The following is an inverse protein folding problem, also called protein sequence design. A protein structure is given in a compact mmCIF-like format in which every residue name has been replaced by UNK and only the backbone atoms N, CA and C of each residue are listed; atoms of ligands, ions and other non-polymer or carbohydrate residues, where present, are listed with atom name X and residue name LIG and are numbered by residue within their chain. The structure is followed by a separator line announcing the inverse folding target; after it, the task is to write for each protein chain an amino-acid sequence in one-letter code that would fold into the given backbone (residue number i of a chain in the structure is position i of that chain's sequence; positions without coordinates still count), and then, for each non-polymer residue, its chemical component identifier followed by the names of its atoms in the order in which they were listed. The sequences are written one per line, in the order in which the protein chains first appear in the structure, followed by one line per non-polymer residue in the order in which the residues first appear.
data_IF_848143151565
#
_entry.id   IF_848143151565
#
_cell.length_a   1.000
_cell.length_b   1.000
_cell.length_c   1.000
_cell.angle_alpha   90.00
_cell.angle_beta   90.00
_cell.angle_gamma   90.00
#
_symmetry.space_group_name_H-M   'P 1'
#
loop_
_entity.id
_entity.type
_entity.pdbx_description
1 polymer ?
#
# COMPACT_ATOMS: atom_id res chain seq x y z
N UNK A 1 -18.00 -3.05 -15.47
CA UNK A 1 -18.68 -3.66 -14.50
C UNK A 1 -17.91 -2.33 -13.41
N UNK A 2 -18.51 -2.16 -12.33
CA UNK A 2 -17.80 -0.95 -11.40
C UNK A 2 -16.80 -1.43 -10.96
N UNK A 3 -15.71 -1.65 -10.67
CA UNK A 3 -14.54 -1.62 -9.63
C UNK A 3 -15.03 -0.97 -8.44
N UNK A 4 -14.66 -1.40 -7.22
CA UNK A 4 -14.75 -1.37 -6.02
C UNK A 4 -13.41 -1.73 -5.15
N UNK A 5 -13.28 -0.87 -4.28
CA UNK A 5 -12.12 -1.09 -3.38
C UNK A 5 -12.12 -2.41 -2.63
N UNK A 6 -13.35 -3.13 -2.12
CA UNK A 6 -13.40 -4.74 -2.26
C UNK A 6 -12.85 -5.66 -2.97
N UNK A 7 -13.17 -5.22 -4.19
CA UNK A 7 -12.98 -6.21 -5.46
C UNK A 7 -11.37 -5.95 -5.72
N UNK A 8 -11.15 -4.67 -5.43
CA UNK A 8 -9.51 -4.66 -5.96
C UNK A 8 -8.60 -5.65 -5.01
N UNK A 9 -8.71 -5.31 -3.77
CA UNK A 9 -8.19 -5.63 -2.58
C UNK A 9 -8.40 -7.62 -2.71
N UNK A 10 -9.51 -7.87 -2.56
CA UNK A 10 -9.88 -9.97 -3.23
C UNK A 10 -9.05 -9.96 -4.40
N UNK A 11 -9.04 -9.53 -5.35
CA UNK A 11 -7.99 -9.74 -6.52
C UNK A 11 -6.58 -9.92 -6.25
N UNK A 12 -6.31 -8.47 -5.85
CA UNK A 12 -5.02 -8.27 -5.46
C UNK A 12 -4.40 -9.86 -4.40
N UNK A 13 -5.61 -10.06 -3.14
CA UNK A 13 -5.15 -11.04 -2.39
C UNK A 13 -5.06 -12.40 -3.22
N UNK A 14 -5.61 -12.58 -3.69
CA UNK A 14 -5.45 -14.27 -4.88
C UNK A 14 -4.22 -14.27 -6.02
N UNK A 15 -3.94 -12.80 -6.50
CA UNK A 15 -2.93 -13.18 -7.62
C UNK A 15 -1.69 -12.12 -6.97
N UNK A 16 -1.26 -11.55 -6.18
CA UNK A 16 -0.23 -11.20 -5.34
C UNK A 16 0.84 -11.99 -4.42
N UNK A 17 1.98 -12.18 -4.63
CA UNK A 17 2.58 -12.45 -3.80
C UNK A 17 2.69 -11.73 -2.64
N UNK A 18 2.94 -10.51 -2.40
CA UNK A 18 3.00 -9.89 -1.32
C UNK A 18 1.60 -9.59 -0.73
N UNK A 19 0.40 -9.54 -1.75
CA UNK A 19 -1.30 -9.90 -1.02
C UNK A 19 -1.27 -10.76 -0.18
N UNK A 20 -0.34 -12.22 -0.62
CA UNK A 20 -0.81 -13.43 0.85
C UNK A 20 -0.01 -13.08 1.73
N UNK A 21 1.33 -12.34 1.60
CA UNK A 21 1.78 -12.06 2.55
C UNK A 21 1.48 -11.39 3.98
N UNK A 22 1.01 -10.27 3.65
CA UNK A 22 0.84 -9.23 4.68
C UNK A 22 -0.67 -9.25 5.07
N UNK A 23 -1.77 -10.07 4.31
CA UNK A 23 -2.85 -10.39 4.73
C UNK A 23 -4.06 -9.26 4.94
N UNK A 24 -4.37 -8.50 3.82
CA UNK A 24 -4.51 -7.29 4.32
C UNK A 24 -6.31 -7.29 4.14
N UNK A 25 -6.77 -6.47 5.33
CA UNK A 25 -8.35 -6.45 5.45
C UNK A 25 -9.00 -5.08 5.11
N UNK A 26 -9.91 -4.59 4.82
CA UNK A 26 -10.57 -3.52 4.43
C UNK A 26 -10.75 -3.04 5.73
N UNK A 27 -10.55 -1.54 6.31
CA UNK A 27 -10.72 -0.81 7.58
C UNK A 27 -11.42 0.12 7.58
N UNK A 28 -11.45 1.10 6.72
CA UNK A 28 -11.89 2.13 6.21
C UNK A 28 -11.29 2.57 4.51
N UNK A 29 -12.37 2.82 3.84
CA UNK A 29 -12.17 3.98 2.65
C UNK A 29 -13.08 4.72 2.29
N UNK A 30 -12.54 6.30 1.60
CA UNK A 30 -13.48 7.06 1.37
C UNK A 30 -12.18 7.77 0.00
N UNK A 31 -12.81 8.48 -0.69
CA UNK A 31 -12.52 9.11 -2.01
C UNK A 31 -10.57 9.71 -1.19
N UNK A 32 -9.80 8.50 -1.96
CA UNK A 32 -8.18 9.53 -2.00
C UNK A 32 -7.89 9.07 -0.44
N UNK A 33 -8.02 8.25 0.27
CA UNK A 33 -7.50 7.35 1.27
C UNK A 33 -8.45 6.40 1.48
N UNK A 34 -6.81 5.65 1.72
CA UNK A 34 -7.67 3.98 2.70
C UNK A 34 -6.82 3.58 3.71
N UNK A 35 -7.39 2.85 4.53
CA UNK A 35 -6.86 1.99 5.82
C UNK A 35 -7.04 0.80 5.92
N UNK A 36 -5.95 0.45 5.87
CA UNK A 36 -6.37 -1.44 6.30
C UNK A 36 -5.42 -1.45 7.66
N UNK A 37 -6.31 -3.48 7.59
CA UNK A 37 -5.38 -3.57 8.44
C UNK A 37 -4.40 -4.81 7.90
N UNK A 38 -3.40 -5.03 7.95
CA UNK A 38 -2.17 -5.92 7.73
C UNK A 38 -1.58 -6.50 8.73
N UNK A 39 -0.55 -7.80 8.44
CA UNK A 39 0.38 -8.15 9.13
C UNK A 39 1.75 -8.76 8.62
N UNK A 40 2.69 -8.93 9.62
CA UNK A 40 4.00 -9.06 9.02
C UNK A 40 3.97 -10.52 9.94
N UNK A 41 4.12 -11.59 8.83
CA UNK A 41 4.72 -12.84 9.41
C UNK A 41 6.51 -12.49 9.44
N UNK A 42 6.20 -13.86 9.86
CA UNK A 42 7.87 -14.59 10.55
C UNK A 42 8.56 -14.41 8.80
N UNK A 43 8.43 -14.55 7.65
CA UNK A 43 9.06 -14.67 6.56
C UNK A 43 9.68 -12.56 6.05
N UNK A 44 8.59 -12.17 6.92
CA UNK A 44 9.14 -10.61 6.75
C UNK A 44 10.18 -10.50 7.73
N UNK A 45 10.97 -11.21 8.53
CA UNK A 45 11.53 -10.70 9.54
C UNK A 45 13.16 -10.49 9.35
N UNK A 46 13.96 -10.40 9.94
CA UNK A 46 15.45 -10.36 9.98
C UNK A 46 16.35 -11.22 11.28
N UNK A 47 17.00 -11.51 11.26
CA UNK A 47 17.43 -12.48 12.22
C UNK A 47 17.29 -11.90 13.45
N UNK A 48 17.69 -10.83 13.53
CA UNK A 48 16.95 -9.87 14.71
C UNK A 48 15.71 -10.25 15.84
N UNK A 49 15.02 -10.63 14.81
CA UNK A 49 13.48 -10.21 14.82
C UNK A 49 12.34 -9.08 14.37
N UNK A 50 13.47 -8.38 14.27
CA UNK A 50 12.74 -7.35 13.61
C UNK A 50 12.10 -7.14 12.00
N UNK A 51 10.84 -6.47 11.65
CA UNK A 51 10.79 -6.34 10.66
C UNK A 51 11.71 -5.64 9.30
N UNK A 52 12.10 -6.46 8.61
CA UNK A 52 12.82 -6.32 7.50
C UNK A 52 12.16 -4.48 6.81
N UNK A 53 13.31 -3.61 6.28
CA UNK A 53 13.09 -2.49 5.91
C UNK A 53 12.36 -2.56 4.77
N UNK A 54 13.01 -3.26 3.49
CA UNK A 54 12.36 -3.71 2.27
C UNK A 54 10.99 -3.92 2.47
N UNK A 55 10.33 -4.90 3.27
CA UNK A 55 9.06 -5.19 3.77
C UNK A 55 8.05 -4.71 4.02
N UNK A 56 8.56 -3.17 4.95
CA UNK A 56 7.81 -2.36 5.12
C UNK A 56 7.55 -1.31 4.05
N UNK A 57 8.47 -1.08 3.50
CA UNK A 57 8.83 -0.31 2.12
C UNK A 57 7.55 -1.27 0.98
N UNK A 58 7.57 -2.53 0.79
CA UNK A 58 6.72 -3.36 0.35
C UNK A 58 5.18 -3.04 0.31
N UNK A 59 4.93 -2.97 2.03
CA UNK A 59 3.68 -3.03 2.52
C UNK A 59 3.18 -1.77 1.59
N UNK A 60 3.53 -0.85 1.58
CA UNK A 60 3.22 0.58 1.52
C UNK A 60 3.49 0.99 0.03
N UNK A 61 3.82 -0.16 -0.51
CA UNK A 61 3.92 0.33 -2.06
C UNK A 61 2.68 -0.70 -2.51
N UNK A 62 1.94 -1.59 -1.98
CA UNK A 62 1.23 -2.21 -2.44
C UNK A 62 -0.23 -1.30 -1.58
N UNK A 63 -0.26 -0.52 -0.54
CA UNK A 63 -1.22 0.27 -0.40
C UNK A 63 -1.50 1.40 -1.00
N UNK A 64 -0.30 1.91 -1.13
CA UNK A 64 -1.07 3.14 -2.16
C UNK A 64 -1.23 2.73 -3.94
N UNK A 65 -0.76 1.67 -4.18
CA UNK A 65 -0.97 1.12 -5.56
C UNK A 65 -2.72 0.50 -5.87
N UNK A 66 -2.72 0.24 -4.30
CA UNK A 66 -4.26 -0.56 -4.30
C UNK A 66 -5.06 0.30 -4.17
N UNK A 67 -4.71 2.09 -3.27
CA UNK A 67 -5.86 3.27 -3.46
C UNK A 67 -5.94 3.62 -4.55
N UNK A 68 -4.82 3.91 -5.24
CA UNK A 68 -4.45 4.41 -6.84
C UNK A 68 -5.55 3.87 -8.07
N UNK A 69 -5.29 2.71 -7.82
CA UNK A 69 -5.87 1.67 -8.77
C UNK A 69 -7.26 1.65 -8.33
N UNK A 70 -7.69 1.85 -7.89
CA UNK A 70 -9.39 2.34 -7.36
C UNK A 70 -9.77 3.66 -7.93
N UNK A 71 -9.05 4.47 -7.79
CA UNK A 71 -9.03 5.84 -8.19
C UNK A 71 -9.14 5.75 -9.54
N UNK A 72 -8.49 5.23 -10.45
CA UNK A 72 -8.04 5.04 -11.66
C UNK A 72 -9.27 4.13 -12.14
N UNK A 73 -10.08 3.92 -11.45
CA UNK A 73 -11.15 2.45 -11.99
C UNK A 73 -11.14 0.98 -12.93
N UNK A 74 -9.41 0.89 -11.63
CA UNK A 74 -9.25 -0.71 -11.70
C UNK A 74 -7.97 -0.93 -12.85
N UNK A 75 -7.07 0.40 -12.95
CA UNK A 75 -6.33 0.34 -14.36
C UNK A 75 -4.73 0.14 -13.31
N UNK A 76 -3.83 -0.08 -13.88
CA UNK A 76 -2.63 -0.48 -13.12
C UNK A 76 -1.82 0.39 -13.70
N UNK A 77 -0.95 1.08 -12.24
CA UNK A 77 -0.31 2.45 -12.95
C UNK A 77 1.48 1.67 -13.00
N UNK A 78 2.49 2.25 -13.22
CA UNK A 78 3.71 2.42 -13.03
C UNK A 78 4.37 2.51 -11.82
N UNK A 79 5.27 1.77 -10.84
CA UNK A 79 5.90 2.67 -9.66
C UNK A 79 7.70 3.72 -10.62
N UNK A 80 7.39 4.62 -10.40
CA UNK A 80 8.48 5.26 -10.77
C UNK A 80 9.71 5.61 -9.48
N UNK A 81 8.83 5.79 -8.61
CA UNK A 81 10.27 5.84 -7.31
C UNK A 81 9.36 5.83 -6.06
N UNK A 82 9.83 5.00 -5.19
CA UNK A 82 9.26 5.15 -4.04
C UNK A 82 10.39 5.37 -3.16
N UNK A 83 10.12 6.12 -1.96
CA UNK A 83 10.95 6.87 -1.03
C UNK A 83 10.17 6.63 0.24
N UNK A 84 10.95 5.71 1.26
CA UNK A 84 10.39 5.45 2.22
C UNK A 84 11.38 5.75 3.57
N UNK A 85 10.66 5.97 4.52
CA UNK A 85 11.76 6.46 6.09
C UNK A 85 11.01 5.85 7.03
N UNK A 86 11.89 4.95 7.80
CA UNK A 86 11.87 3.92 9.11
C UNK A 86 12.27 4.52 10.22
N UNK A 87 10.65 4.83 10.52
CA UNK A 87 10.62 5.98 12.29
C UNK A 87 11.00 4.95 13.55
N UNK A 88 10.50 3.74 13.63
CA UNK A 88 10.70 3.18 14.43
C UNK A 88 11.17 1.90 14.12
N UNK A 89 11.64 0.69 14.69
CA UNK A 89 11.44 -0.81 14.24
C UNK A 89 9.82 -1.31 14.42
N UNK A 90 9.48 -2.75 13.24
CA UNK A 90 8.58 -3.08 14.21
C UNK A 90 8.76 -4.41 13.97
N UNK A 91 8.11 -5.03 14.77
CA UNK A 91 8.14 -6.72 14.85
C UNK A 91 6.77 -7.67 14.82
N UNK A 92 6.94 -8.44 14.45
CA UNK A 92 5.80 -9.47 14.01
C UNK A 92 4.62 -9.26 14.87
N UNK A 93 3.37 -8.60 13.85
CA UNK A 93 2.19 -9.06 14.37
C UNK A 93 1.55 -8.09 13.34
N UNK A 94 0.37 -7.48 14.03
CA UNK A 94 -1.15 -6.87 12.75
C UNK A 94 -0.43 -5.15 13.39
N UNK A 95 -0.39 -4.99 12.15
CA UNK A 95 -0.29 -3.47 11.99
C UNK A 95 -1.38 -2.71 11.11
N UNK A 96 -1.66 -1.55 11.33
CA UNK A 96 -2.48 -0.50 10.62
C UNK A 96 -1.29 0.37 9.07
N UNK A 97 -2.13 -0.37 7.76
CA UNK A 97 -1.15 0.85 7.02
C UNK A 97 -2.37 1.30 6.24
N UNK A 98 -2.16 2.94 5.95
CA UNK A 98 -3.04 3.69 5.36
C UNK A 98 -2.33 4.23 3.83
N UNK A 99 -2.79 5.01 3.62
CA UNK A 99 -2.79 5.63 2.16
C UNK A 99 -3.74 7.05 1.85
N UNK A 100 -3.05 7.97 1.23
CA UNK A 100 -3.52 8.94 1.02
C UNK A 100 -3.31 9.61 -0.61
N UNK A 101 -4.21 9.94 -1.19
CA UNK A 101 -3.72 10.43 -2.89
C UNK A 101 -3.14 11.99 -2.06
N UNK A 102 -2.01 12.37 -2.79
CA UNK A 102 -1.53 13.96 -2.34
C UNK A 102 -2.20 14.55 -4.30
N UNK A 103 -1.42 13.98 -5.23
CA UNK A 103 -2.22 14.14 -6.32
C UNK A 103 -2.18 13.36 -7.35
N UNK A 104 -2.93 13.43 -7.97
CA UNK A 104 -3.50 13.10 -9.76
C UNK A 104 -3.06 13.85 -10.66
N UNK A 105 -2.03 13.74 -11.67
CA UNK A 105 -1.55 15.07 -12.59
C UNK A 105 -2.06 14.08 -13.54
N UNK A 106 -1.53 14.75 -15.17
CA UNK A 106 -1.66 13.57 -16.07
C UNK A 106 -1.19 12.73 -16.17
N UNK A 107 0.09 12.77 -16.06
CA UNK A 107 1.11 11.56 -16.15
C UNK A 107 1.59 10.95 -14.94
N UNK A 108 1.56 12.08 -14.08
CA UNK A 108 1.60 11.17 -12.83
C UNK A 108 1.19 11.70 -11.77
N UNK A 109 1.15 10.64 -10.41
CA UNK A 109 0.57 10.24 -9.16
C UNK A 109 2.14 10.47 -8.17
N UNK A 110 1.06 11.22 -7.33
CA UNK A 110 1.70 10.77 -6.12
C UNK A 110 0.64 10.33 -4.61
N UNK A 111 1.06 9.48 -3.66
CA UNK A 111 0.85 8.52 -2.92
C UNK A 111 1.34 8.83 -1.74
N UNK A 112 0.77 8.80 -0.58
CA UNK A 112 1.61 9.22 0.67
C UNK A 112 0.92 7.67 1.60
N UNK A 113 2.05 6.74 2.04
CA UNK A 113 1.82 5.82 2.67
C UNK A 113 2.16 6.08 3.77
N UNK A 114 1.70 5.06 4.86
CA UNK A 114 1.77 5.29 6.35
C UNK A 114 1.81 3.69 7.34
N UNK A 115 2.73 3.17 8.10
CA UNK A 115 2.12 2.46 8.66
C UNK A 115 2.27 2.88 10.56
N UNK A 116 1.66 1.98 11.10
CA UNK A 116 1.41 2.55 12.27
C UNK A 116 1.41 1.13 13.33
N UNK A 117 2.07 0.90 14.17
CA UNK A 117 2.21 -0.03 15.01
C UNK A 117 0.81 -0.41 15.64
N UNK A 118 1.03 -1.47 16.54
CA UNK A 118 -0.30 -1.80 17.34
C UNK A 118 -1.04 -0.69 18.25
N UNK A 119 0.55 -0.14 18.59
CA UNK A 119 -0.07 0.99 19.60
C UNK A 119 -0.37 2.03 19.08
N UNK A 120 -0.59 2.14 17.74
CA UNK A 120 -0.98 3.29 17.20
C UNK A 120 -0.11 4.32 16.60
N UNK A 121 1.29 4.23 17.22
CA UNK A 121 2.57 5.19 16.70
C UNK A 121 3.09 4.86 15.43
N UNK A 122 3.41 5.90 14.59
CA UNK A 122 4.02 5.93 13.30
C UNK A 122 5.42 5.01 13.16
N UNK A 123 5.29 4.27 12.71
CA UNK A 123 6.61 3.54 12.09
C UNK A 123 7.14 3.79 11.03
N UNK A 124 6.21 4.12 9.71
CA UNK A 124 7.16 4.01 8.28
C UNK A 124 5.95 5.20 7.76
N UNK A 125 7.02 6.10 6.79
CA UNK A 125 5.63 6.58 6.06
C UNK A 125 6.94 6.12 4.63
N UNK A 126 6.15 6.27 3.04
CA UNK A 126 6.04 6.49 1.97
C UNK A 126 5.59 7.32 1.46
N UNK A 127 6.31 7.88 0.44
CA UNK A 127 6.19 9.16 -0.45
C UNK A 127 6.33 8.06 -2.17
N UNK A 128 5.47 7.97 -2.67
CA UNK A 128 4.77 7.12 -4.07
C UNK A 128 4.80 7.94 -5.31
N UNK A 129 5.57 7.76 -6.04
CA UNK A 129 5.36 8.54 -7.48
C UNK A 129 5.29 7.41 -8.44
N UNK A 130 4.03 7.70 -9.23
CA UNK A 130 3.45 7.10 -9.95
C UNK A 130 2.96 6.89 -11.43
N UNK A 131 3.93 6.72 -12.48
CA UNK A 131 3.50 6.81 -13.77
C UNK A 131 2.22 6.30 -14.15
N UNK A 132 0.94 7.31 -14.60
CA UNK A 132 0.09 6.93 -14.96
C UNK A 132 -0.06 7.12 -16.40
N UNK A 133 -0.17 5.55 -17.46
CA UNK A 133 -0.06 5.34 -18.44
C UNK A 133 -1.11 6.27 -19.22
N UNK A 134 -1.55 7.20 -19.73
CA UNK A 134 -2.78 7.85 -20.93
C UNK A 134 -3.62 6.50 -21.38
N UNK A 135 -3.37 5.73 -21.89
CA UNK A 135 -3.82 4.85 -22.74
C UNK A 135 -4.37 3.94 -21.55
N UNK A 136 -3.59 3.60 -20.21
CA UNK A 136 -4.32 2.83 -19.27
C UNK A 136 -5.39 3.15 -18.78
N UNK A 137 -5.28 4.77 -18.75
CA UNK A 137 -6.46 5.87 -18.06
C UNK A 137 -7.89 5.76 -19.14
N UNK A 138 -7.47 5.50 -20.25
CA UNK A 138 -8.63 5.24 -21.72
C UNK A 138 -8.94 4.33 -21.29
N UNK A 139 -8.82 2.89 -20.86
CA UNK A 139 -9.57 1.74 -21.25
C UNK A 139 -10.84 1.65 -19.87
#
# INVERSE_FOLDING_TARGET
MEVSISSILEFHKKNSGTGKIFNFSLMNYEKGKLELSAEFPDMTLNPDGSVQGGMMTSMLDDVTALLLINELGGIYPASVNLHSHHHRPLFKGKVTAKAEIIKIGKTLATVKGEIYNAEGKLATTLMHTIFIHEARRSM
#
